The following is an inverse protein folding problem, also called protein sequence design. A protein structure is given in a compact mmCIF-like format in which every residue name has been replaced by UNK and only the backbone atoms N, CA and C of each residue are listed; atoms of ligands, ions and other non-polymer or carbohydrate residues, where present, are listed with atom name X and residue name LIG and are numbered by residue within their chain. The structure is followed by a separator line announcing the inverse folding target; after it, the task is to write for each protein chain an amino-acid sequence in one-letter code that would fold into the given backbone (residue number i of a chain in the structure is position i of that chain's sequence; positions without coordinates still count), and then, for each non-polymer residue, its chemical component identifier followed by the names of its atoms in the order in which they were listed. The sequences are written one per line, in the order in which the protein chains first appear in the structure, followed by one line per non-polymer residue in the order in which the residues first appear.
data_IF_052351296822
#
_entry.id   IF_052351296822
#
_cell.length_a   1.000
_cell.length_b   1.000
_cell.length_c   1.000
_cell.angle_alpha   90.00
_cell.angle_beta   90.00
_cell.angle_gamma   90.00
#
_symmetry.space_group_name_H-M   'P 1'
#
loop_
_entity.id
_entity.type
_entity.pdbx_description
1 polymer ?
#
# COMPACT_ATOMS: atom_id res chain seq x y z
N UNK A 1 -14.27 26.97 -3.89
CA UNK A 1 -13.72 26.48 -2.49
C UNK A 1 -12.36 26.73 -1.90
N UNK A 2 -13.11 27.86 -0.63
CA UNK A 2 -12.03 28.49 0.04
C UNK A 2 -12.02 26.85 1.37
N UNK A 3 -10.62 26.65 1.72
CA UNK A 3 -10.76 25.87 2.87
C UNK A 3 -9.08 26.76 3.54
N UNK A 4 -9.30 26.78 4.59
CA UNK A 4 -8.62 27.52 5.73
C UNK A 4 -7.78 26.32 6.42
N UNK A 5 -6.13 27.25 6.35
CA UNK A 5 -5.12 26.72 7.21
C UNK A 5 -4.96 26.86 8.84
N UNK A 6 -5.50 25.89 9.34
CA UNK A 6 -5.76 25.96 10.76
C UNK A 6 -4.14 25.37 11.24
N UNK A 7 -3.33 26.62 12.01
CA UNK A 7 -1.78 26.22 12.26
C UNK A 7 -1.14 24.56 12.50
N UNK A 8 -0.39 24.36 11.59
CA UNK A 8 0.29 23.32 11.24
C UNK A 8 0.04 22.12 10.07
N UNK A 9 -1.45 22.90 9.44
CA UNK A 9 -1.93 21.81 8.07
C UNK A 9 -0.82 22.17 6.84
N UNK A 10 -0.42 21.52 6.64
CA UNK A 10 0.08 21.60 5.17
C UNK A 10 -0.90 21.31 3.78
N UNK A 11 -0.43 21.14 2.71
CA UNK A 11 -0.82 21.29 1.28
C UNK A 11 -0.21 20.20 0.49
N UNK A 12 -0.52 19.21 0.08
CA UNK A 12 -0.13 18.26 -0.36
C UNK A 12 -0.74 18.17 -2.34
N UNK A 13 -0.09 19.15 -3.31
CA UNK A 13 -0.41 19.60 -4.72
C UNK A 13 0.18 17.63 -5.69
N UNK A 14 -0.92 17.45 -5.51
CA UNK A 14 -0.39 16.14 -6.92
C UNK A 14 -0.93 16.65 -8.08
N UNK A 15 -0.19 16.82 -9.52
CA UNK A 15 -0.50 16.77 -10.71
C UNK A 15 -0.67 15.68 -10.97
N UNK A 16 -1.44 15.45 -12.30
CA UNK A 16 -1.24 14.39 -13.45
C UNK A 16 -0.40 13.90 -14.22
N UNK A 17 0.11 13.03 -14.27
CA UNK A 17 0.94 12.25 -15.18
C UNK A 17 0.63 12.44 -16.14
N UNK A 18 0.54 13.36 -17.26
CA UNK A 18 0.65 13.93 -18.58
C UNK A 18 1.76 12.80 -18.91
N UNK A 19 1.40 11.57 -19.51
CA UNK A 19 1.69 10.80 -20.12
C UNK A 19 2.64 11.48 -21.50
N UNK A 20 3.49 11.86 -21.32
CA UNK A 20 4.78 12.43 -22.23
C UNK A 20 5.15 11.22 -22.26
N UNK A 21 5.46 10.64 -23.22
CA UNK A 21 6.54 9.36 -23.29
C UNK A 21 8.56 10.11 -22.50
N UNK A 22 8.59 10.99 -22.30
CA UNK A 22 9.60 10.81 -21.51
C UNK A 22 10.24 10.96 -20.37
N UNK A 23 9.23 10.14 -19.44
CA UNK A 23 9.18 9.61 -18.37
C UNK A 23 8.91 10.86 -16.79
N UNK A 24 8.04 11.60 -17.68
CA UNK A 24 7.65 12.60 -16.08
C UNK A 24 7.31 12.03 -15.06
N UNK A 25 7.88 11.97 -14.01
CA UNK A 25 7.72 11.57 -12.86
C UNK A 25 6.19 12.08 -12.12
N UNK A 26 4.98 11.54 -12.07
CA UNK A 26 4.01 11.68 -10.83
C UNK A 26 4.42 11.88 -9.64
N UNK A 27 4.73 13.35 -9.21
CA UNK A 27 5.35 13.57 -7.59
C UNK A 27 4.54 14.73 -7.31
N UNK A 28 4.27 14.39 -6.14
CA UNK A 28 3.55 15.09 -5.42
C UNK A 28 4.58 16.15 -5.12
N UNK A 29 3.63 17.99 -4.62
CA UNK A 29 4.50 18.89 -3.98
C UNK A 29 3.72 19.27 -2.82
N UNK A 30 5.06 18.93 -1.36
CA UNK A 30 4.13 19.35 -0.22
C UNK A 30 4.61 21.30 -0.22
N UNK A 31 3.18 21.95 0.04
CA UNK A 31 3.25 23.33 0.25
C UNK A 31 3.22 23.58 1.61
N UNK A 32 4.13 24.09 2.43
CA UNK A 32 3.80 24.58 3.87
C UNK A 32 3.18 25.34 4.17
N UNK A 33 2.16 25.81 4.78
CA UNK A 33 1.37 26.74 5.26
C UNK A 33 2.34 28.14 6.82
N UNK A 34 2.51 29.06 5.85
CA UNK A 34 3.14 29.90 6.47
C UNK A 34 1.78 30.84 7.01
N UNK A 35 1.33 30.99 7.84
CA UNK A 35 0.06 31.91 8.32
C UNK A 35 -1.21 30.99 8.84
N UNK A 36 -2.65 31.93 8.56
CA UNK A 36 -3.83 31.68 8.76
C UNK A 36 -4.76 31.05 7.15
N UNK A 37 -3.95 31.26 6.64
CA UNK A 37 -4.44 30.95 5.10
C UNK A 37 -3.69 30.57 3.82
N UNK A 38 -3.39 29.67 3.34
CA UNK A 38 -2.57 29.46 2.62
C UNK A 38 -2.86 30.41 1.26
N UNK A 39 -4.17 30.68 0.85
CA UNK A 39 -4.65 32.18 -0.28
C UNK A 39 -3.67 33.25 0.82
N UNK A 40 -3.32 33.54 1.17
CA UNK A 40 -2.14 34.68 1.38
C UNK A 40 -0.74 34.78 1.31
N UNK A 41 -0.51 33.10 0.90
CA UNK A 41 0.65 32.75 0.64
C UNK A 41 1.04 33.30 -1.06
N UNK A 42 2.06 34.41 -1.22
CA UNK A 42 1.99 34.57 -2.58
C UNK A 42 3.37 33.24 -3.15
N UNK A 43 3.42 32.45 -2.54
CA UNK A 43 4.40 31.42 -3.31
C UNK A 43 3.59 30.49 -3.73
N UNK A 44 2.43 29.72 -2.10
CA UNK A 44 1.20 29.22 -2.51
C UNK A 44 0.21 29.76 -3.62
N UNK A 45 0.13 30.35 -3.93
CA UNK A 45 -0.83 30.90 -5.43
C UNK A 45 0.36 31.20 -6.84
N UNK A 46 1.78 31.05 -6.43
CA UNK A 46 2.46 30.96 -7.44
C UNK A 46 2.50 29.48 -8.09
N UNK A 47 2.46 28.53 -7.30
CA UNK A 47 3.00 27.44 -7.37
C UNK A 47 1.10 26.62 -7.82
N UNK A 48 0.06 26.82 -7.30
CA UNK A 48 -0.66 26.79 -8.09
C UNK A 48 -1.01 27.31 -9.49
N UNK A 49 -0.55 28.21 -9.63
CA UNK A 49 -1.04 28.74 -10.94
C UNK A 49 -0.07 28.04 -11.96
N UNK A 50 1.11 27.47 -11.94
CA UNK A 50 1.88 26.99 -12.24
C UNK A 50 1.43 25.40 -13.01
N UNK A 51 0.72 25.10 -12.04
CA UNK A 51 0.24 23.33 -11.96
C UNK A 51 -0.44 23.28 -12.56
N UNK A 52 -0.81 22.25 -13.66
CA UNK A 52 -2.01 21.69 -14.13
C UNK A 52 -3.47 21.82 -13.77
N UNK A 53 -4.09 22.55 -14.69
CA UNK A 53 -5.64 22.54 -13.91
C UNK A 53 -6.24 21.04 -13.64
N UNK A 54 -5.71 19.66 -13.73
CA UNK A 54 -6.59 18.82 -13.63
C UNK A 54 -5.44 18.38 -12.16
N UNK A 55 -5.15 18.96 -11.51
CA UNK A 55 -3.97 18.48 -10.36
C UNK A 55 -5.26 18.74 -9.30
N UNK A 56 -4.94 17.43 -8.19
CA UNK A 56 -5.71 17.84 -7.07
C UNK A 56 -4.76 18.42 -6.10
N UNK A 57 -5.44 19.23 -5.14
CA UNK A 57 -4.79 19.47 -3.93
C UNK A 57 -5.70 18.87 -2.76
N UNK A 58 -4.63 18.32 -1.93
CA UNK A 58 -4.82 17.34 -0.59
C UNK A 58 -4.42 18.17 0.50
N UNK A 59 -5.81 18.60 0.99
CA UNK A 59 -5.62 19.19 2.60
C UNK A 59 -4.74 17.72 3.38
N UNK A 60 -3.66 18.02 4.31
CA UNK A 60 -2.72 17.00 5.15
C UNK A 60 -3.69 17.47 6.41
N UNK A 61 -3.66 16.46 6.96
CA UNK A 61 -3.37 16.35 8.67
C UNK A 61 -3.25 17.50 9.56
N UNK A 62 -3.34 18.25 10.61
CA UNK A 62 -2.71 19.08 11.17
C UNK A 62 -1.49 18.43 11.78
N UNK A 63 -0.63 18.86 12.34
CA UNK A 63 0.52 18.36 13.26
C UNK A 63 1.49 16.92 12.46
N UNK A 64 1.47 17.04 11.49
CA UNK A 64 2.53 15.86 10.43
C UNK A 64 3.60 15.79 11.57
N UNK A 65 3.98 14.39 11.57
CA UNK A 65 5.17 13.81 12.10
C UNK A 65 6.70 14.36 11.77
N UNK A 66 7.34 15.01 12.03
CA UNK A 66 8.64 15.15 10.60
C UNK A 66 9.65 14.94 11.87
N UNK A 67 11.31 14.79 11.18
CA UNK A 67 12.17 14.13 12.00
C UNK A 67 12.63 15.45 12.19
N UNK A 68 12.81 16.25 11.07
CA UNK A 68 14.04 17.76 11.03
C UNK A 68 13.21 18.83 11.51
N UNK A 69 12.36 18.87 11.65
CA UNK A 69 11.34 20.20 11.79
C UNK A 69 10.86 20.57 11.05
N UNK A 70 10.78 19.88 10.01
CA UNK A 70 10.99 20.98 8.83
C UNK A 70 9.89 20.35 7.48
N UNK A 71 10.02 18.72 7.29
CA UNK A 71 9.47 18.15 6.34
C UNK A 71 8.72 16.98 6.83
N UNK A 72 7.49 16.46 6.56
CA UNK A 72 6.59 15.31 6.93
C UNK A 72 7.63 14.00 6.44
N UNK A 73 7.20 13.40 7.90
CA UNK A 73 7.71 11.66 7.43
C UNK A 73 7.13 11.25 6.75
N UNK A 74 7.54 11.29 5.37
CA UNK A 74 6.95 9.97 4.23
C UNK A 74 7.27 8.71 4.11
N UNK A 75 6.62 7.45 4.39
CA UNK A 75 6.77 6.13 4.18
C UNK A 75 6.03 5.33 2.98
N UNK A 76 6.70 4.95 1.96
CA UNK A 76 6.73 4.57 1.41
C UNK A 76 6.78 2.79 1.24
N UNK A 77 5.51 2.43 1.24
CA UNK A 77 4.75 0.67 1.53
C UNK A 77 4.70 0.11 0.45
N UNK A 78 5.67 -1.28 -0.19
CA UNK A 78 4.76 -1.96 -0.80
C UNK A 78 3.86 -3.19 -0.96
N UNK A 79 2.82 -3.09 -1.46
CA UNK A 79 1.28 -3.82 -1.15
C UNK A 79 1.26 -4.72 -2.14
N UNK A 80 1.01 -6.21 -2.01
CA UNK A 80 0.34 -6.81 -3.47
C UNK A 80 -0.69 -7.17 -3.40
N UNK A 81 -1.91 -7.18 -3.87
CA UNK A 81 -2.61 -7.45 -4.55
C UNK A 81 -3.12 -8.62 -5.09
N UNK A 82 -3.72 -9.73 -4.91
CA UNK A 82 -3.55 -11.15 -5.95
C UNK A 82 -4.74 -11.15 -6.10
N UNK A 83 -5.85 -11.07 -5.42
CA UNK A 83 -6.84 -11.33 -5.60
C UNK A 83 -8.17 -10.45 -4.91
N UNK A 84 -9.10 -9.78 -5.45
CA UNK A 84 -10.18 -8.91 -5.02
C UNK A 84 -11.73 -10.13 -4.53
N UNK A 85 -11.71 -11.11 -4.84
CA UNK A 85 -12.95 -11.77 -5.04
C UNK A 85 -12.39 -13.45 -4.20
N UNK A 86 -12.14 -13.51 -3.34
CA UNK A 86 -12.19 -12.64 -1.92
C UNK A 86 -10.57 -11.98 -1.67
N UNK A 87 -10.67 -10.70 -1.32
CA UNK A 87 -9.55 -9.39 -0.95
C UNK A 87 -8.17 -10.42 -0.24
N UNK A 88 -7.23 -10.73 -1.21
CA UNK A 88 -5.71 -10.86 -0.64
C UNK A 88 -4.89 -9.79 -0.92
N UNK A 89 -4.54 -9.43 -0.23
CA UNK A 89 -3.65 -7.83 -0.04
C UNK A 89 -2.61 -8.74 1.15
N UNK A 90 -1.27 -8.21 0.80
CA UNK A 90 -0.19 -8.29 1.54
C UNK A 90 0.59 -7.06 1.52
N UNK A 91 1.28 -6.88 2.33
CA UNK A 91 2.01 -5.66 2.53
C UNK A 91 3.88 -6.17 2.88
N UNK A 92 4.49 -5.82 1.99
CA UNK A 92 6.04 -5.79 2.18
C UNK A 92 6.56 -5.16 3.50
N UNK A 93 7.45 -5.78 4.39
CA UNK A 93 7.77 -5.11 5.94
C UNK A 93 8.83 -4.25 5.55
N UNK A 94 9.76 -4.54 4.33
CA UNK A 94 10.57 -3.28 3.83
C UNK A 94 9.79 -1.86 3.16
N UNK A 95 9.94 -1.04 3.35
CA UNK A 95 9.68 0.41 2.84
C UNK A 95 10.84 1.21 2.60
N UNK A 96 10.38 2.48 2.00
CA UNK A 96 11.37 3.59 1.57
C UNK A 96 10.78 4.62 2.71
N UNK A 97 11.72 5.47 3.08
CA UNK A 97 11.32 6.52 3.82
C UNK A 97 11.79 7.58 3.25
N UNK A 98 11.26 9.11 2.89
CA UNK A 98 11.36 9.82 2.48
C UNK A 98 11.49 11.38 3.43
N UNK A 99 12.88 11.62 3.73
CA UNK A 99 12.81 11.90 4.61
C UNK A 99 13.41 14.05 4.14
N UNK A 100 12.01 14.27 3.27
CA UNK A 100 12.36 16.00 2.55
C UNK A 100 11.31 15.40 1.93
N UNK A 101 9.58 15.75 1.50
CA UNK A 101 8.80 16.20 0.70
C UNK A 101 9.05 17.92 0.19
N UNK A 102 10.39 18.22 -0.45
CA UNK A 102 10.76 19.19 -0.93
C UNK A 102 10.25 19.64 -1.92
N UNK A 103 9.66 21.17 -2.44
CA UNK A 103 9.29 21.77 -3.59
C UNK A 103 10.36 22.31 -3.96
N UNK A 104 11.14 21.36 -5.17
CA UNK A 104 11.74 21.70 -5.68
C UNK A 104 11.25 22.36 -7.42
N UNK A 105 11.38 23.94 -7.10
CA UNK A 105 11.17 24.41 -8.70
C UNK A 105 11.67 23.99 -9.77
N UNK A 106 12.95 23.05 -9.50
CA UNK A 106 13.69 22.25 -10.55
C UNK A 106 13.42 21.40 -10.88
N UNK A 107 12.53 20.13 -10.90
CA UNK A 107 12.24 18.91 -11.35
C UNK A 107 13.27 17.96 -10.16
N UNK A 108 13.57 18.28 -8.78
CA UNK A 108 13.96 17.48 -8.24
C UNK A 108 13.54 16.27 -7.63
N UNK A 109 14.48 14.92 -8.54
CA UNK A 109 14.06 13.54 -7.63
C UNK A 109 13.51 13.83 -6.41
N UNK A 110 12.51 13.13 -5.30
CA UNK A 110 12.42 12.32 -4.48
C UNK A 110 14.24 11.51 -4.22
N UNK A 111 14.73 12.67 -2.96
CA UNK A 111 15.97 11.87 -2.55
C UNK A 111 15.65 10.61 -1.98
N UNK A 112 15.76 9.51 -2.20
CA UNK A 112 15.80 8.54 -0.90
C UNK A 112 16.65 8.80 -0.38
N UNK A 113 16.44 8.95 0.95
CA UNK A 113 17.22 8.96 2.28
C UNK A 113 17.76 7.14 2.40
N UNK A 114 16.59 6.93 2.65
CA UNK A 114 16.52 5.22 3.89
C UNK A 114 15.80 4.25 3.38
N UNK A 115 16.16 3.08 3.48
CA UNK A 115 15.47 1.99 3.20
C UNK A 115 15.42 2.11 4.75
N UNK A 116 14.07 1.80 5.01
CA UNK A 116 13.74 1.09 6.94
C UNK A 116 12.34 -0.25 6.31
N UNK A 117 13.12 -0.90 7.45
CA UNK A 117 11.74 -2.04 7.92
C UNK A 117 10.67 -1.79 8.51
N UNK A 118 9.67 -2.15 8.79
CA UNK A 118 8.65 -1.66 9.97
C UNK A 118 9.05 -2.05 11.06
N UNK A 119 10.47 -2.67 11.36
CA UNK A 119 10.43 -3.08 12.76
C UNK A 119 11.42 -1.84 12.97
N UNK A 120 12.58 -1.21 12.16
CA UNK A 120 13.26 0.02 12.21
C UNK A 120 12.36 0.87 12.24
N UNK A 121 11.13 1.29 11.40
CA UNK A 121 10.05 2.66 11.26
C UNK A 121 9.65 2.42 12.96
N UNK A 122 9.11 1.12 13.48
CA UNK A 122 8.45 0.55 15.04
C UNK A 122 9.34 1.40 16.33
N UNK A 123 10.73 1.35 15.76
CA UNK A 123 11.78 1.53 16.87
C UNK A 123 11.88 3.25 16.52
N UNK A 124 12.11 3.75 15.60
CA UNK A 124 12.26 5.35 15.48
C UNK A 124 10.62 5.94 16.23
N UNK A 125 9.87 5.08 15.99
CA UNK A 125 8.39 5.57 16.09
C UNK A 125 8.61 5.67 17.96
N UNK A 126 8.82 4.46 18.22
CA UNK A 126 9.25 4.42 19.73
C UNK A 126 10.22 5.63 20.93
N UNK A 127 10.76 6.00 19.54
CA UNK A 127 11.87 6.69 19.84
C UNK A 127 11.51 8.48 20.00
N UNK A 128 11.14 8.71 19.00
CA UNK A 128 10.01 10.02 19.09
C UNK A 128 8.67 10.07 19.43
N UNK A 129 8.18 9.05 20.55
CA UNK A 129 7.19 9.05 21.03
C UNK A 129 7.55 8.67 22.42
N UNK A 130 8.10 9.65 23.05
CA UNK A 130 8.44 10.16 24.46
C UNK A 130 6.85 9.93 25.48
N UNK A 131 5.65 9.45 24.79
CA UNK A 131 4.86 9.02 25.28
C UNK A 131 3.95 8.24 24.54
N UNK A 132 3.74 7.17 25.07
CA UNK A 132 2.60 5.95 24.92
C UNK A 132 1.55 5.32 24.04
N UNK A 133 1.57 6.10 22.81
CA UNK A 133 0.71 5.48 21.81
C UNK A 133 1.85 3.77 21.37
N UNK A 134 1.02 2.70 21.61
CA UNK A 134 1.97 1.06 21.36
C UNK A 134 1.90 1.10 19.53
N UNK A 135 3.39 1.37 19.34
CA UNK A 135 3.54 1.58 17.52
C UNK A 135 3.36 0.06 17.14
N UNK A 136 2.58 -0.78 17.68
CA UNK A 136 1.91 -2.03 16.91
C UNK A 136 0.23 -1.61 16.59
N UNK A 137 -0.18 -0.56 17.41
CA UNK A 137 -1.69 0.46 16.92
C UNK A 137 -1.14 0.95 15.23
N UNK A 138 -0.01 1.51 15.24
CA UNK A 138 0.22 2.29 13.98
C UNK A 138 -0.04 1.24 12.64
N UNK A 139 0.89 0.13 12.77
CA UNK A 139 0.88 -0.76 12.10
C UNK A 139 -0.19 -1.55 11.91
N UNK A 140 -1.31 -1.55 12.54
CA UNK A 140 -2.61 -1.96 12.55
C UNK A 140 -3.77 -1.05 12.11
N UNK A 141 -3.63 0.61 12.17
CA UNK A 141 -4.26 1.53 11.54
C UNK A 141 -3.51 1.53 9.91
N UNK A 142 -2.21 1.23 9.54
CA UNK A 142 -1.97 1.16 8.58
C UNK A 142 -2.71 0.11 7.48
N UNK A 143 -2.95 -0.67 8.31
CA UNK A 143 -3.26 -2.15 7.17
C UNK A 143 -4.85 -1.83 7.18
N UNK A 144 -5.82 -1.38 8.31
CA UNK A 144 -7.16 -0.79 7.94
C UNK A 144 -7.12 0.22 7.14
N UNK A 145 -6.25 1.49 6.98
CA UNK A 145 -6.22 2.30 5.82
C UNK A 145 -6.03 1.35 4.65
N UNK A 146 -5.22 0.55 4.88
CA UNK A 146 -5.15 -0.21 2.91
C UNK A 146 -6.48 -1.10 2.83
N UNK A 147 -6.70 -1.65 3.64
CA UNK A 147 -8.56 -2.34 3.57
C UNK A 147 -9.79 -1.77 2.92
N UNK A 148 -9.27 -0.32 3.27
CA UNK A 148 -10.26 0.53 3.15
C UNK A 148 -10.45 1.52 1.74
N UNK A 149 -8.55 1.57 1.39
CA UNK A 149 -8.59 1.77 -0.19
C UNK A 149 -9.14 0.67 -1.27
N UNK A 150 -8.69 -0.26 -0.67
CA UNK A 150 -9.02 -1.69 -1.38
C UNK A 150 -10.31 -1.93 -1.65
N UNK A 151 -11.33 -1.86 -0.67
CA UNK A 151 -12.67 -2.02 -0.15
C UNK A 151 -13.46 -0.94 -1.49
N UNK A 152 -12.92 0.37 -1.36
CA UNK A 152 -13.27 1.91 -2.38
C UNK A 152 -13.00 1.36 -3.91
N UNK A 153 -11.76 0.77 -3.90
CA UNK A 153 -11.42 0.73 -5.51
C UNK A 153 -12.63 -1.11 -5.91
N UNK A 154 -13.07 -1.91 -5.15
CA UNK A 154 -13.43 -3.25 -5.04
C UNK A 154 -14.43 -2.61 -5.89
N UNK A 155 -15.69 -1.88 -5.15
CA UNK A 155 -16.65 -1.28 -5.79
C UNK A 155 -16.93 -0.99 -7.42
N UNK A 156 -15.64 -0.10 -7.27
CA UNK A 156 -15.70 0.55 -8.96
C UNK A 156 -15.11 -0.46 -9.90
N UNK A 157 -14.19 -1.54 -9.25
CA UNK A 157 -13.91 -2.64 -10.58
C UNK A 157 -14.56 -3.69 -10.46
N UNK A 158 -15.83 -4.21 -9.81
CA UNK A 158 -16.53 -5.38 -10.07
C UNK A 158 -17.47 -5.11 -11.13
N UNK A 159 -18.08 -3.78 -11.44
CA UNK A 159 -18.51 -3.59 -12.44
C UNK A 159 -18.51 -4.45 -13.43
N UNK A 160 -16.73 -3.85 -13.66
CA UNK A 160 -16.25 -4.55 -15.30
C UNK A 160 -15.46 -6.24 -15.06
N UNK A 161 -15.29 -6.56 -13.99
CA UNK A 161 -14.72 -7.96 -13.42
C UNK A 161 -16.16 -8.91 -13.85
N UNK A 162 -17.20 -8.41 -13.78
CA UNK A 162 -19.20 -9.42 -13.63
C UNK A 162 -18.68 -10.08 -15.22
N UNK A 163 -18.41 -9.13 -16.37
CA UNK A 163 -18.40 -9.32 -17.69
C UNK A 163 -17.18 -10.74 -18.12
N UNK A 164 -15.78 -10.34 -17.26
CA UNK A 164 -14.53 -11.39 -17.41
C UNK A 164 -14.97 -12.27 -17.71
N UNK A 165 -14.58 -13.51 -18.76
CA UNK A 165 -14.12 -14.79 -18.65
C UNK A 165 -13.90 -15.16 -18.15
N UNK A 166 -14.24 -16.65 -17.72
CA UNK A 166 -14.13 -17.36 -16.12
C UNK A 166 -12.71 -18.01 -17.06
N UNK A 167 -11.83 -17.95 -17.78
CA UNK A 167 -10.88 -18.61 -18.26
C UNK A 167 -9.70 -17.41 -18.24
N UNK A 168 -10.15 -16.22 -17.98
CA UNK A 168 -8.84 -15.07 -17.76
C UNK A 168 -7.87 -15.33 -16.38
N UNK A 169 -6.83 -15.09 -16.92
CA UNK A 169 -5.22 -15.25 -15.96
C UNK A 169 -5.65 -14.86 -14.72
N UNK A 170 -5.51 -14.87 -13.85
CA UNK A 170 -5.82 -14.65 -12.56
C UNK A 170 -4.65 -13.57 -12.40
N UNK A 171 -4.98 -11.83 -12.94
CA UNK A 171 -3.98 -11.13 -12.55
C UNK A 171 -3.66 -10.78 -11.10
N UNK A 172 -2.32 -10.18 -10.72
CA UNK A 172 -2.54 -9.81 -9.60
C UNK A 172 -1.49 -7.77 -10.04
N UNK A 173 -1.74 -7.25 -8.84
CA UNK A 173 -1.38 -5.87 -9.01
C UNK A 173 -0.19 -5.79 -7.64
N UNK A 174 0.93 -5.18 -7.98
CA UNK A 174 2.00 -4.55 -7.20
C UNK A 174 1.32 -2.81 -6.81
N UNK A 175 1.44 -2.30 -5.77
CA UNK A 175 1.51 -1.41 -5.81
C UNK A 175 2.48 -0.67 -4.83
N UNK A 176 2.80 0.60 -5.04
CA UNK A 176 3.47 1.54 -4.10
C UNK A 176 2.14 2.21 -3.18
N UNK A 177 1.64 2.52 -1.80
CA UNK A 177 1.20 3.11 -1.15
C UNK A 177 2.41 4.17 -0.03
N UNK A 178 1.95 5.63 -0.12
CA UNK A 178 2.68 6.73 0.50
C UNK A 178 1.97 7.11 1.54
N UNK A 179 2.47 6.62 2.69
CA UNK A 179 1.85 7.22 3.74
C UNK A 179 2.81 8.53 4.41
N UNK A 180 2.23 9.11 5.18
CA UNK A 180 2.40 10.31 5.68
C UNK A 180 1.94 10.17 7.27
N UNK A 181 1.78 10.12 8.66
CA UNK A 181 1.76 10.20 9.80
C UNK A 181 1.33 11.52 10.41
N UNK A 182 0.78 11.35 11.13
CA UNK A 182 0.51 13.05 12.24
C UNK A 182 1.25 12.16 13.51
N UNK A 183 1.45 13.46 14.18
CA UNK A 183 2.18 13.37 15.91
C UNK A 183 1.55 12.35 16.50
N UNK A 184 0.40 11.66 16.60
CA UNK A 184 -0.21 10.63 17.38
C UNK A 184 0.42 9.19 16.48
N UNK A 185 1.14 9.26 15.52
CA UNK A 185 0.99 8.24 14.47
C UNK A 185 -0.04 7.74 13.90
N UNK A 186 -0.70 8.37 12.99
CA UNK A 186 -2.12 8.17 12.60
C UNK A 186 -1.50 7.75 11.31
N UNK A 187 -1.97 7.20 10.37
CA UNK A 187 -1.26 6.80 9.22
C UNK A 187 -2.54 7.73 8.55
N UNK A 188 -1.90 8.17 6.97
CA UNK A 188 -2.77 9.12 6.30
C UNK A 188 -2.20 8.21 4.86
N UNK A 189 -3.13 8.01 4.19
CA UNK A 189 -2.55 7.10 2.91
C UNK A 189 -2.23 8.99 1.54
N UNK A 190 -1.53 9.15 1.62
CA UNK A 190 -0.74 10.06 0.85
C UNK A 190 -1.31 10.23 -0.70
N UNK A 191 -0.81 9.03 -1.35
CA UNK A 191 -0.46 8.82 -2.97
C UNK A 191 -0.52 7.21 -3.01
N UNK A 192 -0.86 6.52 -4.23
CA UNK A 192 -0.89 5.31 -4.52
C UNK A 192 -0.14 5.23 -5.89
N UNK A 193 1.17 4.58 -5.68
CA UNK A 193 2.08 4.61 -7.17
C UNK A 193 1.88 3.21 -7.89
N UNK A 194 1.93 3.13 -8.95
CA UNK A 194 2.72 1.70 -9.52
C UNK A 194 4.02 1.69 -9.12
N UNK A 195 4.61 0.59 -9.00
CA UNK A 195 6.02 -0.13 -8.57
C UNK A 195 7.27 1.04 -9.39
N UNK A 196 7.62 1.65 -9.12
CA UNK A 196 9.25 1.66 -9.74
C UNK A 196 10.04 1.32 -9.65
N UNK A 197 10.59 0.38 -10.56
CA UNK A 197 12.04 -0.25 -10.71
C UNK A 197 12.68 0.88 -11.35
N UNK A 198 13.28 0.90 -9.97
CA UNK A 198 14.56 2.48 -10.53
C UNK A 198 15.94 1.91 -11.55
N UNK A 199 15.85 2.15 -13.06
CA UNK A 199 16.64 2.62 -13.55
C UNK A 199 17.82 3.39 -13.06
N UNK A 200 18.84 2.64 -12.21
CA UNK A 200 20.10 3.33 -11.68
C UNK A 200 19.71 3.64 -10.29
N UNK A 201 19.06 2.41 -9.61
CA UNK A 201 19.31 2.60 -8.00
C UNK A 201 20.97 2.77 -7.32
N UNK A 202 20.75 3.76 -6.66
CA UNK A 202 21.94 4.74 -6.33
C UNK A 202 22.53 4.46 -5.36
N UNK A 203 22.18 2.57 -5.10
CA UNK A 203 22.76 2.59 -3.62
C UNK A 203 22.76 0.55 -3.86
N UNK A 204 23.71 0.20 -3.50
CA UNK A 204 23.46 -0.92 -3.26
C UNK A 204 22.99 -1.64 -2.75
N UNK A 205 22.47 -1.03 -1.07
CA UNK A 205 21.22 -1.57 -0.03
C UNK A 205 19.70 -1.19 -0.78
N UNK A 206 19.40 -0.04 -1.80
CA UNK A 206 18.22 -0.12 -2.67
C UNK A 206 18.31 -1.53 -3.27
N UNK A 207 19.10 -1.59 -4.36
CA UNK A 207 19.48 -2.80 -5.11
C UNK A 207 18.84 -4.07 -4.54
N UNK A 208 19.58 -4.40 -3.38
CA UNK A 208 19.47 -5.75 -2.29
C UNK A 208 18.02 -5.81 -2.42
N UNK A 209 17.36 -4.53 -1.64
CA UNK A 209 15.87 -4.56 -0.95
C UNK A 209 15.13 -4.89 -2.25
N UNK A 210 15.33 -4.45 -3.53
CA UNK A 210 14.45 -4.12 -4.40
C UNK A 210 13.96 -6.13 -5.01
N UNK A 211 15.59 -6.28 -5.00
CA UNK A 211 16.13 -7.77 -5.40
C UNK A 211 15.02 -8.45 -4.09
N UNK A 212 15.78 -8.53 -3.12
CA UNK A 212 14.77 -9.32 -1.87
C UNK A 212 12.90 -9.12 -2.07
N UNK A 213 12.48 -8.03 -2.66
CA UNK A 213 10.93 -7.87 -2.26
C UNK A 213 10.67 -8.95 -3.95
N UNK A 214 11.63 -8.41 -4.84
CA UNK A 214 11.32 -9.59 -6.34
C UNK A 214 11.24 -10.86 -5.96
N UNK A 215 12.33 -11.63 -5.13
CA UNK A 215 12.79 -12.99 -4.89
C UNK A 215 11.27 -13.29 -3.96
N UNK A 216 10.83 -12.85 -3.49
CA UNK A 216 9.68 -13.15 -1.95
C UNK A 216 8.10 -12.56 -2.75
N UNK A 217 8.03 -11.58 -3.77
CA UNK A 217 6.86 -11.81 -4.65
C UNK A 217 6.65 -13.28 -5.77
N UNK A 218 8.01 -13.77 -6.50
CA UNK A 218 7.88 -14.66 -6.93
C UNK A 218 6.99 -15.83 -6.73
N UNK A 219 8.00 -16.14 -6.04
CA UNK A 219 6.51 -17.44 -5.18
C UNK A 219 5.33 -17.37 -5.12
N UNK A 220 5.19 -16.36 -4.40
CA UNK A 220 3.73 -15.86 -3.42
C UNK A 220 2.43 -16.16 -5.08
N UNK A 221 2.97 -15.35 -6.20
CA UNK A 221 2.25 -15.29 -7.37
C UNK A 221 2.86 -16.54 -8.07
N UNK A 222 4.10 -17.16 -8.51
CA UNK A 222 4.14 -17.84 -9.44
C UNK A 222 4.18 -19.80 -9.01
N UNK A 223 4.17 -19.33 -7.57
CA UNK A 223 4.30 -21.05 -7.02
C UNK A 223 3.56 -21.49 -7.53
N UNK A 224 3.46 -23.00 -8.18
CA UNK A 224 2.87 -24.11 -8.61
C UNK A 224 2.11 -24.89 -7.15
N UNK A 225 0.45 -25.23 -7.61
CA UNK A 225 0.13 -25.94 -6.42
C UNK A 225 0.67 -27.29 -6.18
N UNK A 226 1.26 -27.50 -4.86
CA UNK A 226 1.77 -28.55 -3.96
C UNK A 226 1.02 -28.63 -3.17
N UNK A 227 -0.22 -28.31 -2.87
CA UNK A 227 -0.95 -27.88 -1.82
C UNK A 227 -2.19 -28.94 -1.62
N UNK A 228 -2.86 -29.27 -3.06
CA UNK A 228 -3.99 -30.54 -2.91
C UNK A 228 -3.63 -31.76 -2.18
N UNK A 229 -2.71 -32.38 -2.61
CA UNK A 229 -2.96 -33.52 -1.66
C UNK A 229 -2.70 -33.21 -0.10
N UNK A 230 -2.20 -32.40 0.31
CA UNK A 230 -2.01 -32.09 1.63
C UNK A 230 -3.50 -31.32 2.40
N UNK A 231 -4.52 -30.30 1.98
CA UNK A 231 -5.94 -30.44 2.08
C UNK A 231 -6.86 -31.99 2.12
N UNK A 232 -6.54 -32.21 0.67
CA UNK A 232 -7.17 -33.47 0.97
C UNK A 232 -7.42 -34.69 1.90
N UNK A 233 -6.09 -34.88 2.13
CA UNK A 233 -5.76 -35.29 3.33
C UNK A 233 -5.88 -35.43 4.55
N UNK A 234 -6.05 -33.93 5.25
CA UNK A 234 -6.48 -32.97 6.43
C UNK A 234 -7.95 -33.25 5.97
N UNK A 235 -9.19 -33.34 4.79
CA UNK A 235 -10.30 -32.99 4.85
C UNK A 235 -10.67 -34.53 5.27
N UNK A 236 -9.66 -35.61 4.67
CA UNK A 236 -10.08 -36.79 4.81
C UNK A 236 -10.37 -37.38 6.25
N UNK A 237 -9.11 -36.55 6.68
CA UNK A 237 -9.00 -36.70 8.54
C UNK A 237 -9.73 -36.44 8.95
N UNK A 238 -10.70 -35.28 8.51
CA UNK A 238 -12.12 -35.03 9.09
C UNK A 238 -13.30 -35.21 8.76
N UNK A 239 -13.06 -36.24 7.96
CA UNK A 239 -14.55 -36.96 7.54
C UNK A 239 -15.07 -36.31 6.30
N UNK A 240 -14.59 -35.25 5.55
CA UNK A 240 -15.12 -34.53 4.41
C UNK A 240 -14.68 -35.26 3.02
N UNK A 241 -15.02 -36.73 3.20
CA UNK A 241 -15.00 -37.35 2.00
C UNK A 241 -16.24 -38.17 0.78
N UNK A 242 -17.79 -37.56 1.43
CA UNK A 242 -18.81 -37.29 0.66
C UNK A 242 -18.82 -36.62 0.36
N UNK A 243 -19.36 -36.67 -1.53
CA UNK A 243 -19.45 -35.98 -2.30
C UNK A 243 -20.88 -35.74 -2.28
N UNK A 244 -21.72 -34.77 -2.55
CA UNK A 244 -23.02 -34.21 -2.81
C UNK A 244 -23.61 -33.33 -3.75
N UNK A 245 -23.96 -33.28 -4.66
CA UNK A 245 -23.93 -32.06 -5.63
C UNK A 245 -22.80 -31.30 -5.78
N UNK A 246 -21.77 -31.77 -6.11
CA UNK A 246 -20.27 -30.90 -6.36
C UNK A 246 -19.63 -30.29 -5.37
N UNK A 247 -20.34 -31.04 -4.19
CA UNK A 247 -20.03 -30.04 -2.61
C UNK A 247 -19.11 -31.20 -2.08
N UNK A 248 -18.07 -30.73 -1.26
CA UNK A 248 -17.52 -31.90 -0.05
C UNK A 248 -18.06 -31.91 0.74
N UNK A 249 -18.77 -32.80 1.97
CA UNK A 249 -19.42 -32.65 2.92
C UNK A 249 -18.68 -33.49 4.05
N UNK A 250 -19.11 -32.90 5.27
CA UNK A 250 -18.87 -34.38 6.23
C UNK A 250 -19.90 -35.30 6.69
N UNK A 251 -19.57 -35.92 6.94
CA UNK A 251 -20.40 -37.45 7.50
C UNK A 251 -21.71 -37.18 8.01
N UNK A 252 -21.57 -36.04 9.01
CA UNK A 252 -23.54 -35.41 9.15
C UNK A 252 -24.21 -34.62 8.10
N UNK A 253 -23.54 -34.23 6.85
CA UNK A 253 -24.03 -33.24 6.28
C UNK A 253 -24.28 -32.14 6.85
N UNK A 254 -23.63 -31.59 7.86
CA UNK A 254 -23.93 -30.60 8.94
C UNK A 254 -23.20 -29.27 8.06
N UNK A 255 -21.72 -29.43 7.38
CA UNK A 255 -21.22 -28.82 6.80
C UNK A 255 -20.56 -28.81 5.34
N UNK A 256 -20.72 -28.25 4.14
CA UNK A 256 -20.72 -28.64 3.12
C UNK A 256 -19.66 -27.40 2.17
N UNK A 257 -18.46 -28.32 1.88
CA UNK A 257 -17.72 -27.11 1.22
C UNK A 257 -17.55 -27.19 -0.82
N UNK A 258 -18.01 -26.05 -1.30
CA UNK A 258 -18.16 -25.58 -2.43
C UNK A 258 -16.82 -25.64 -3.40
N UNK A 259 -16.75 -26.22 -4.41
CA UNK A 259 -15.69 -25.99 -5.55
C UNK A 259 -15.13 -24.55 -5.11
N UNK A 260 -15.62 -23.41 -4.93
CA UNK A 260 -14.88 -22.14 -4.56
C UNK A 260 -14.39 -21.94 -3.03
N UNK A 261 -14.61 -23.02 -1.64
CA UNK A 261 -13.72 -22.86 -0.65
C UNK A 261 -13.27 -23.18 -0.72
N UNK A 262 -13.21 -24.70 -1.18
CA UNK A 262 -11.51 -25.76 -1.36
C UNK A 262 -10.76 -24.71 -2.63
N UNK A 263 -10.98 -24.14 -3.46
CA UNK A 263 -10.37 -23.23 -4.55
C UNK A 263 -10.04 -22.03 -3.40
N UNK A 264 -10.47 -21.82 -2.74
CA UNK A 264 -9.98 -20.74 -1.21
C UNK A 264 -8.78 -21.23 -0.56
N UNK A 265 -9.30 -22.69 0.16
CA UNK A 265 -8.87 -23.45 0.92
C UNK A 265 -7.53 -23.08 0.73
N UNK A 266 -6.93 -23.96 -0.62
CA UNK A 266 -5.97 -24.60 -1.70
C UNK A 266 -5.35 -23.49 -1.79
N UNK A 267 -5.54 -22.07 -2.49
CA UNK A 267 -4.78 -21.08 -2.52
C UNK A 267 -4.07 -20.44 -0.82
N UNK A 268 -5.35 -20.18 0.17
CA UNK A 268 -4.71 -19.77 1.11
C UNK A 268 -3.55 -20.68 1.72
N UNK A 269 -3.65 -21.89 1.98
CA UNK A 269 -2.82 -22.62 2.35
C UNK A 269 -1.22 -22.65 1.64
N UNK A 270 -1.34 -22.11 0.04
CA UNK A 270 -0.05 -22.40 -0.71
C UNK A 270 0.61 -20.65 -0.37
N UNK A 271 -0.26 -19.81 0.03
CA UNK A 271 0.30 -18.56 0.51
C UNK A 271 0.62 -18.50 1.37
N UNK A 272 0.34 -18.94 2.52
CA UNK A 272 1.00 -19.22 3.72
C UNK A 272 2.15 -20.07 3.63
N UNK A 273 2.43 -20.94 2.82
CA UNK A 273 3.80 -21.49 2.69
C UNK A 273 4.70 -20.91 2.21
N UNK A 274 4.18 -20.02 1.44
CA UNK A 274 5.01 -19.03 0.40
C UNK A 274 5.44 -17.62 0.51
N UNK A 275 4.23 -17.35 1.25
CA UNK A 275 4.50 -15.77 1.59
C UNK A 275 5.40 -14.93 1.98
N UNK A 276 6.76 -16.09 2.59
CA UNK A 276 7.96 -15.19 2.93
C UNK A 276 8.20 -14.38 4.03
N UNK A 277 8.59 -12.93 3.77
CA UNK A 277 8.16 -11.91 4.30
C UNK A 277 7.31 -11.21 4.18
N UNK A 278 5.89 -11.40 2.98
CA UNK A 278 5.02 -10.45 3.06
C UNK A 278 3.68 -10.98 3.88
N UNK A 279 3.40 -9.61 4.63
CA UNK A 279 2.46 -9.84 5.73
C UNK A 279 1.08 -10.04 4.98
N UNK A 280 0.22 -10.38 5.17
CA UNK A 280 -1.68 -10.71 5.06
C UNK A 280 -2.21 -9.02 5.90
N UNK A 281 -2.55 -8.58 4.98
CA UNK A 281 -3.29 -7.54 5.38
C UNK A 281 -4.41 -7.68 6.06
#
# INVERSE_FOLDING_TARGET
MSAWCQHSSGLWLVSPSHGSDKGIRSGGTFIPCNGDSWQESTEARQIINLVPKESVLVVLPKDLLSLDGQSPLAWQLRVLVTSLRPARVYMHPSGLVWDTLTTGQSGSSQVHKKTLSLQELHQLLQELSHHRRDSISTTEDMKQAILQLIKLTHSRLMTKEAEAHPNQPKGFQLIDIVFVFNSSFHPFILEVLPPRYQDGLSSLSAYLQEQNILEDLAPLVLARDRTAPSIHQALTSLGFDTLISDQVCSPQNQVCLRPDDIAYLLKTRREQLVSRNWRRV
#
